data_IF_625757314621
#
_entry.id   IF_625757314621
#
_cell.length_a   1.000
_cell.length_b   1.000
_cell.length_c   1.000
_cell.angle_alpha   90.00
_cell.angle_beta   90.00
_cell.angle_gamma   90.00
#
_symmetry.space_group_name_H-M   'P 1'
#
loop_
_entity.id
_entity.type
_entity.pdbx_description
1 polymer ?
#
# COMPACT_ATOMS: atom_id res chain seq x y z
N UNK A 1 14.33 21.39 -23.82
CA UNK A 1 13.60 21.67 -22.37
C UNK A 1 13.33 20.64 -21.52
N UNK A 2 14.70 20.50 -20.37
CA UNK A 2 14.75 19.51 -19.49
C UNK A 2 12.97 19.69 -19.14
N UNK A 3 12.17 18.36 -18.83
CA UNK A 3 11.09 18.15 -18.53
C UNK A 3 11.67 17.47 -17.50
N UNK A 4 11.01 18.01 -16.66
CA UNK A 4 10.72 17.10 -14.97
C UNK A 4 10.18 16.01 -14.74
N UNK A 5 11.13 14.75 -14.48
CA UNK A 5 10.49 13.75 -13.71
C UNK A 5 10.30 14.02 -12.09
N UNK A 6 8.56 14.09 -11.82
CA UNK A 6 8.65 14.04 -10.50
C UNK A 6 7.72 12.38 -10.58
N UNK A 7 8.42 11.49 -10.07
CA UNK A 7 7.80 10.26 -9.23
C UNK A 7 7.05 10.39 -8.44
N UNK A 8 5.79 10.66 -8.41
CA UNK A 8 4.71 10.33 -7.51
C UNK A 8 4.77 9.24 -6.80
N UNK A 9 5.46 9.06 -5.80
CA UNK A 9 4.91 7.79 -4.42
C UNK A 9 3.71 8.22 -4.27
N UNK A 10 3.01 8.17 -4.50
CA UNK A 10 1.28 8.24 -4.58
C UNK A 10 1.01 7.23 -3.87
N UNK A 11 1.05 7.19 -2.49
CA UNK A 11 0.30 6.68 -1.82
C UNK A 11 -1.24 8.09 -2.23
N UNK A 12 -2.19 6.85 -3.09
CA UNK A 12 -2.79 7.38 -3.69
C UNK A 12 -3.98 8.29 -2.89
N UNK A 13 -3.87 9.35 -3.12
CA UNK A 13 -5.09 10.56 -2.72
C UNK A 13 -5.46 11.70 -3.83
N UNK A 14 -6.79 11.41 -4.14
CA UNK A 14 -7.07 12.32 -5.20
C UNK A 14 -8.17 12.88 -4.45
N UNK A 15 -8.50 13.89 -4.37
CA UNK A 15 -9.31 15.24 -3.73
C UNK A 15 -10.65 15.49 -4.81
N UNK A 16 -11.48 15.30 -5.02
CA UNK A 16 -12.89 15.78 -6.00
C UNK A 16 -13.84 16.45 -4.90
N UNK A 17 -13.67 17.75 -5.24
CA UNK A 17 -15.28 18.28 -4.49
C UNK A 17 -15.62 18.42 -5.87
N UNK A 18 -17.10 18.27 -5.89
CA UNK A 18 -18.42 17.55 -6.44
C UNK A 18 -19.01 17.42 -5.79
N UNK A 19 -20.07 17.85 -5.09
CA UNK A 19 -21.34 17.35 -4.38
C UNK A 19 -22.34 16.78 -5.06
N UNK A 20 -22.17 15.42 -5.61
CA UNK A 20 -23.14 14.27 -5.72
C UNK A 20 -23.11 13.51 -4.28
N UNK A 21 -24.86 12.98 -3.82
CA UNK A 21 -25.01 11.87 -2.82
C UNK A 21 -23.78 10.51 -3.39
N UNK A 22 -22.71 10.45 -2.95
CA UNK A 22 -21.61 9.34 -3.10
C UNK A 22 -21.96 8.36 -2.81
N UNK A 23 -22.31 7.28 -4.13
CA UNK A 23 -21.86 6.29 -3.24
C UNK A 23 -20.29 6.45 -3.53
N UNK A 24 -19.62 5.50 -2.21
CA UNK A 24 -18.40 6.29 -2.04
C UNK A 24 -16.92 5.62 -2.98
N UNK A 25 -16.77 6.07 -3.67
CA UNK A 25 -15.43 5.51 -4.61
C UNK A 25 -15.10 4.67 -4.08
N UNK A 26 -14.45 3.81 -4.27
CA UNK A 26 -13.25 3.11 -4.01
C UNK A 26 -11.70 3.69 -4.28
N UNK A 27 -10.92 4.01 -3.68
CA UNK A 27 -9.64 4.35 -3.75
C UNK A 27 -9.05 3.44 -4.59
N UNK A 28 -8.41 4.64 -5.75
CA UNK A 28 -7.45 3.93 -6.35
C UNK A 28 -6.39 3.27 -6.08
N UNK A 29 -5.89 1.86 -7.02
CA UNK A 29 -5.44 0.80 -6.35
C UNK A 29 -5.21 0.20 -4.18
N UNK A 30 -6.84 0.40 -4.19
CA UNK A 30 -7.50 -0.17 -3.11
C UNK A 30 -7.02 -1.53 -3.26
N UNK A 31 -7.57 -2.06 -4.64
CA UNK A 31 -7.40 -3.31 -4.49
C UNK A 31 -6.25 -4.12 -4.77
N UNK A 32 -4.81 -3.15 -5.51
CA UNK A 32 -3.51 -3.51 -5.63
C UNK A 32 -3.10 -3.56 -4.39
N UNK A 33 -3.47 -2.49 -3.30
CA UNK A 33 -3.16 -3.12 -1.90
C UNK A 33 -4.16 -3.48 -0.96
N UNK A 34 -4.66 -4.09 -1.42
CA UNK A 34 -5.35 -5.19 -0.45
C UNK A 34 -4.23 -6.58 -0.55
N UNK A 35 -4.62 -6.91 -2.71
CA UNK A 35 -3.90 -7.62 -2.41
C UNK A 35 -2.41 -8.27 -2.23
N UNK A 36 -2.00 -6.72 -2.28
CA UNK A 36 -0.58 -6.80 -1.71
C UNK A 36 -0.26 -7.48 0.09
N UNK A 37 -1.09 -7.07 0.73
CA UNK A 37 -1.22 -7.03 2.03
C UNK A 37 -1.61 -8.51 2.36
N UNK A 38 -2.48 -9.09 1.54
CA UNK A 38 -2.82 -10.92 1.40
C UNK A 38 -1.88 -10.94 1.01
N UNK A 39 -1.31 -11.11 -0.04
CA UNK A 39 0.00 -12.02 -0.42
C UNK A 39 0.80 -11.82 1.28
N UNK A 40 1.13 -10.92 1.62
CA UNK A 40 2.12 -10.90 3.23
C UNK A 40 1.12 -11.13 4.22
N UNK A 41 0.43 -11.84 3.99
CA UNK A 41 -0.79 -12.42 5.00
C UNK A 41 -1.06 -11.14 6.22
N UNK A 42 -0.91 -10.03 6.11
CA UNK A 42 -1.33 -8.73 6.77
C UNK A 42 -2.78 -8.27 6.47
N UNK A 43 -3.35 -9.16 5.72
CA UNK A 43 -5.10 -8.89 5.12
C UNK A 43 -5.33 -9.57 5.17
N UNK A 44 -6.93 -9.84 4.96
CA UNK A 44 -7.28 -11.18 4.80
C UNK A 44 -9.21 -11.14 3.95
N UNK A 45 -9.18 -11.67 3.13
CA UNK A 45 -11.14 -11.34 2.16
C UNK A 45 -11.97 -11.72 3.67
N UNK A 46 -12.72 -11.84 2.88
CA UNK A 46 -14.15 -12.03 4.14
C UNK A 46 -14.39 -13.32 3.47
N UNK A 47 -14.29 -13.99 1.96
CA UNK A 47 -14.62 -14.86 1.04
C UNK A 47 -13.75 -15.14 0.41
N UNK A 48 -14.35 -16.37 -0.20
CA UNK A 48 -13.55 -16.44 -1.77
C UNK A 48 -14.09 -16.47 -2.71
N UNK A 49 -13.92 -15.46 -4.30
CA UNK A 49 -14.79 -15.64 -5.54
C UNK A 49 -14.77 -16.98 -5.88
N UNK A 50 -15.50 -16.93 -7.19
CA UNK A 50 -16.00 -18.16 -7.58
C UNK A 50 -14.73 -18.91 -8.58
N UNK A 51 -13.49 -17.89 -9.03
CA UNK A 51 -12.47 -18.39 -9.56
C UNK A 51 -10.93 -18.50 -8.64
N UNK A 52 -11.22 -18.31 -7.14
CA UNK A 52 -10.78 -18.89 -6.10
C UNK A 52 -10.07 -17.71 -5.34
N UNK A 53 -9.98 -16.43 -6.16
CA UNK A 53 -9.65 -15.29 -5.37
C UNK A 53 -10.23 -14.60 -4.23
N UNK A 54 -9.26 -14.07 -3.68
CA UNK A 54 -9.64 -13.17 -2.52
C UNK A 54 -10.69 -12.44 -2.58
N UNK A 55 -12.17 -12.53 -2.09
CA UNK A 55 -13.05 -11.77 -2.08
C UNK A 55 -12.89 -10.23 -0.69
N UNK A 56 -12.26 -9.34 -1.16
CA UNK A 56 -11.76 -8.38 -0.13
C UNK A 56 -13.39 -7.34 0.23
N UNK A 57 -14.20 -7.49 -0.33
CA UNK A 57 -15.44 -6.21 0.00
C UNK A 57 -14.44 -5.04 0.21
N UNK A 58 -14.16 -4.36 -0.39
CA UNK A 58 -13.63 -3.34 -0.17
C UNK A 58 -15.06 -1.86 -0.44
N UNK A 59 -15.88 -1.96 -0.87
CA UNK A 59 -16.85 -0.71 -1.01
C UNK A 59 -17.95 -0.82 0.43
N UNK A 60 -17.42 -1.66 1.49
CA UNK A 60 -18.34 -1.72 2.56
C UNK A 60 -17.10 -0.70 3.76
N UNK A 61 -17.94 -0.52 4.51
CA UNK A 61 -17.35 0.11 6.21
C UNK A 61 -16.69 -1.21 6.97
N UNK A 62 -15.69 -1.18 7.19
CA UNK A 62 -15.38 -2.27 8.09
C UNK A 62 -16.08 -1.95 10.05
N UNK A 63 -16.47 -2.85 10.83
CA UNK A 63 -16.64 -2.51 11.99
C UNK A 63 -15.55 -1.92 12.90
N UNK A 64 -15.46 -1.58 13.94
CA UNK A 64 -14.50 -1.65 14.72
C UNK A 64 -13.29 -3.07 15.18
N UNK A 65 -14.29 -3.75 15.43
CA UNK A 65 -13.51 -5.09 15.87
C UNK A 65 -12.93 -5.48 14.36
N UNK A 66 -13.18 -5.29 13.24
CA UNK A 66 -12.39 -5.67 12.13
C UNK A 66 -11.47 -4.80 11.97
N UNK A 67 -11.45 -3.61 12.22
CA UNK A 67 -10.55 -2.50 12.15
C UNK A 67 -9.46 -2.99 13.06
N UNK A 68 -9.88 -3.70 14.15
CA UNK A 68 -8.79 -3.77 15.00
C UNK A 68 -8.02 -5.20 14.72
N UNK A 69 -8.83 -5.99 14.08
CA UNK A 69 -8.44 -7.12 13.68
C UNK A 69 -7.08 -6.69 12.57
N UNK A 70 -7.70 -6.26 11.27
CA UNK A 70 -6.75 -5.28 10.55
C UNK A 70 -5.62 -4.94 10.72
N UNK A 71 -5.49 -4.17 11.99
CA UNK A 71 -4.59 -3.82 12.92
C UNK A 71 -3.15 -4.84 12.80
N UNK A 72 -3.99 -5.39 13.75
CA UNK A 72 -3.29 -6.56 14.37
C UNK A 72 -2.67 -7.51 13.17
N UNK A 73 -3.33 -8.12 12.13
CA UNK A 73 -2.20 -8.12 11.55
C UNK A 73 -1.36 -7.56 10.72
N UNK A 74 -1.89 -6.69 10.41
CA UNK A 74 -1.02 -5.37 9.35
C UNK A 74 -0.02 -5.32 10.43
N UNK A 75 0.56 -5.66 11.84
CA UNK A 75 1.33 -5.17 12.55
C UNK A 75 1.99 -6.70 13.15
N UNK A 76 1.76 -7.83 12.37
CA UNK A 76 2.19 -8.93 11.95
C UNK A 76 2.24 -9.86 13.31
N UNK A 77 0.86 -9.62 14.04
CA UNK A 77 0.64 -9.52 15.60
C UNK A 77 -0.28 -10.76 15.84
N UNK A 78 -1.35 -11.18 14.56
CA UNK A 78 -2.00 -12.37 14.99
C UNK A 78 -1.81 -13.27 15.32
N UNK A 79 -0.65 -14.43 15.56
CA UNK A 79 -0.40 -15.41 16.31
C UNK A 79 -0.19 -15.29 17.78
N UNK A 80 0.52 -14.07 17.90
CA UNK A 80 0.96 -13.86 19.50
C UNK A 80 -0.93 -13.13 20.23
N UNK A 81 -1.82 -12.66 19.53
CA UNK A 81 -3.11 -12.30 19.81
C UNK A 81 -4.14 -13.66 20.23
N UNK A 82 -3.55 -15.11 18.66
CA UNK A 82 -4.81 -16.32 19.44
C UNK A 82 -3.70 -16.95 20.12
N UNK A 83 -2.90 -17.07 20.31
CA UNK A 83 -1.84 -17.67 21.67
C UNK A 83 -2.21 -17.42 22.61
N UNK A 84 -2.96 -16.61 23.26
CA UNK A 84 -3.83 -16.51 24.48
C UNK A 84 -5.02 -15.85 25.20
N UNK A 85 -5.46 -16.14 26.18
CA UNK A 85 -6.68 -15.20 26.42
C UNK A 85 -6.32 -13.93 27.45
N UNK A 86 -7.10 -12.70 26.80
CA UNK A 86 -7.05 -11.88 26.93
C UNK A 86 -8.03 -10.74 28.05
N UNK A 87 -7.70 -10.71 28.98
CA UNK A 87 -8.40 -9.75 29.91
C UNK A 87 -8.69 -8.71 29.36
N UNK A 88 -10.46 -8.11 29.38
CA UNK A 88 -10.31 -7.04 28.72
C UNK A 88 -12.12 -6.58 29.40
N UNK A 89 -11.87 -5.21 29.90
CA UNK A 89 -12.98 -4.40 30.59
C UNK A 89 -14.24 -4.50 29.46
N UNK A 90 -14.36 -4.80 28.29
CA UNK A 90 -15.21 -4.83 27.35
C UNK A 90 -16.20 -5.90 27.33
N UNK A 91 -17.67 -5.44 27.39
CA UNK A 91 -19.02 -7.01 27.68
C UNK A 91 -19.11 -6.91 26.01
N UNK A 92 -18.90 -6.10 25.41
CA UNK A 92 -19.59 -6.09 23.69
C UNK A 92 -19.22 -6.78 22.43
N UNK A 93 -17.67 -7.15 23.08
CA UNK A 93 -16.64 -7.38 22.03
C UNK A 93 -17.09 -9.27 21.23
N UNK A 94 -17.33 -10.00 20.42
CA UNK A 94 -17.87 -11.05 20.23
C UNK A 94 -16.60 -11.85 20.03
N UNK A 95 -16.69 -13.10 20.41
CA UNK A 95 -15.64 -14.49 20.91
C UNK A 95 -14.99 -14.06 19.83
N UNK A 96 -15.08 -14.04 18.63
CA UNK A 96 -14.00 -14.64 17.16
C UNK A 96 -13.11 -12.89 17.30
N UNK A 97 -13.38 -11.73 17.63
CA UNK A 97 -12.19 -10.56 18.07
C UNK A 97 -11.93 -10.41 19.42
N UNK A 98 -12.38 -11.19 20.31
CA UNK A 98 -11.66 -11.05 21.90
C UNK A 98 -10.26 -10.98 22.03
N UNK A 99 -9.41 -11.77 20.77
CA UNK A 99 -7.87 -11.85 20.58
C UNK A 99 -7.32 -10.62 20.26
N UNK A 100 -7.91 -10.78 19.41
CA UNK A 100 -7.19 -8.97 18.55
C UNK A 100 -7.80 -7.77 19.33
N UNK A 101 -9.06 -7.72 19.76
CA UNK A 101 -9.75 -6.63 20.46
C UNK A 101 -8.70 -6.69 21.86
N UNK A 102 -8.38 -7.89 22.64
CA UNK A 102 -7.64 -8.21 23.46
C UNK A 102 -5.97 -7.90 23.82
N UNK A 103 -4.91 -8.14 22.54
CA UNK A 103 -4.22 -7.93 22.01
C UNK A 103 -4.07 -5.80 22.11
N UNK A 104 -4.69 -5.70 21.51
CA UNK A 104 -4.85 -4.01 21.01
C UNK A 104 -5.26 -3.35 22.10
N UNK A 105 -5.97 -3.55 23.00
CA UNK A 105 -6.38 -2.66 24.38
C UNK A 105 -4.82 -3.03 25.07
N UNK A 106 -4.68 -4.41 25.65
CA UNK A 106 -2.95 -4.42 26.42
C UNK A 106 -1.69 -4.16 25.96
N UNK A 107 -2.09 -3.40 24.45
CA UNK A 107 -0.89 -2.67 23.88
C UNK A 107 -0.86 -1.30 23.83
N UNK A 108 -2.31 -0.78 24.28
CA UNK A 108 -2.53 0.64 24.45
C UNK A 108 -2.64 1.36 22.85
N UNK A 109 -3.13 0.29 22.06
CA UNK A 109 -3.42 0.87 21.05
C UNK A 109 -5.27 1.50 20.54
N UNK A 110 -6.01 0.95 21.84
CA UNK A 110 -7.43 1.00 21.78
C UNK A 110 -7.76 1.41 23.21
N UNK A 111 -8.38 1.90 24.15
CA UNK A 111 -9.43 2.14 24.84
C UNK A 111 -10.82 1.88 25.26
N UNK A 112 -11.11 1.53 24.17
CA UNK A 112 -12.89 1.55 23.90
C UNK A 112 -13.48 2.95 24.08
N UNK A 113 -14.95 2.45 24.03
CA UNK A 113 -15.83 3.72 23.61
C UNK A 113 -15.82 4.73 25.13
N UNK A 114 -16.18 3.24 26.23
CA UNK A 114 -16.46 3.70 27.68
C UNK A 114 -15.55 2.54 28.12
N UNK A 115 -15.59 2.53 29.43
CA UNK A 115 -14.68 1.62 30.65
C UNK A 115 -15.10 0.30 30.40
N UNK A 116 -16.21 -0.16 29.55
CA UNK A 116 -16.87 -1.19 29.21
C UNK A 116 -17.57 -1.22 28.02
N UNK A 117 -17.33 -0.32 26.90
CA UNK A 117 -17.47 -0.54 26.12
C UNK A 117 -16.65 -0.66 24.85
N UNK A 118 -16.47 -1.36 24.02
CA UNK A 118 -15.80 -1.21 22.81
C UNK A 118 -16.45 -0.69 22.00
N UNK A 119 -17.81 -0.73 21.67
CA UNK A 119 -18.98 -0.53 20.15
C UNK A 119 -18.17 -1.28 19.31
N UNK A 120 -18.00 -2.85 19.05
CA UNK A 120 -17.74 -3.72 18.27
C UNK A 120 -18.03 -3.78 17.07
N UNK A 121 -19.40 -3.47 17.03
CA UNK A 121 -20.32 -3.52 15.99
C UNK A 121 -20.50 -2.06 15.28
N UNK A 122 -19.83 -1.61 15.57
CA UNK A 122 -20.11 -0.34 14.87
C UNK A 122 -19.20 -0.06 14.12
N UNK A 123 -19.73 0.64 12.57
CA UNK A 123 -18.20 1.24 11.72
C UNK A 123 -17.62 2.09 12.67
N UNK A 124 -16.00 1.92 12.11
CA UNK A 124 -14.87 2.49 12.34
C UNK A 124 -14.69 3.82 11.33
N UNK A 125 -14.75 5.14 12.12
CA UNK A 125 -14.54 6.40 11.29
C UNK A 125 -13.13 6.24 10.98
N UNK A 126 -12.41 7.19 10.02
CA UNK A 126 -11.22 7.68 9.70
C UNK A 126 -10.28 7.73 10.55
N UNK A 127 -10.78 8.97 11.85
CA UNK A 127 -10.06 9.54 12.88
C UNK A 127 -10.03 7.79 13.76
N UNK A 128 -10.50 7.51 13.79
CA UNK A 128 -10.43 6.60 15.13
C UNK A 128 -9.47 5.56 14.19
N UNK A 129 -9.67 5.22 13.19
CA UNK A 129 -8.51 4.10 12.41
C UNK A 129 -7.41 4.53 12.25
N UNK A 130 -6.72 5.81 12.08
CA UNK A 130 -5.91 6.60 11.60
C UNK A 130 -5.25 6.97 13.39
N UNK A 131 -5.72 6.90 14.52
CA UNK A 131 -5.51 7.25 15.57
C UNK A 131 -5.34 5.92 15.78
N UNK A 132 -5.48 4.63 15.94
CA UNK A 132 -5.75 3.33 16.18
C UNK A 132 -3.91 3.07 15.11
N UNK A 133 -4.04 2.74 14.15
CA UNK A 133 -2.40 3.33 13.63
C UNK A 133 -1.67 3.94 13.94
N UNK A 134 -1.61 5.16 14.37
CA UNK A 134 -0.64 6.42 14.76
C UNK A 134 -0.10 5.32 16.33
N UNK A 135 -0.86 4.76 16.91
CA UNK A 135 -0.95 4.53 18.37
C UNK A 135 0.36 2.89 18.12
N UNK A 136 0.00 2.36 17.25
CA UNK A 136 0.63 0.84 16.91
C UNK A 136 2.00 1.38 15.97
N UNK A 137 2.51 2.44 15.49
CA UNK A 137 2.88 3.09 15.29
C UNK A 137 3.89 3.21 16.00
N UNK A 138 3.77 3.58 17.63
CA UNK A 138 4.14 4.27 18.15
C UNK A 138 3.80 5.77 19.06
N UNK A 139 3.35 6.66 18.16
CA UNK A 139 2.83 8.11 18.43
C UNK A 139 1.81 8.08 19.50
N UNK A 140 1.95 9.63 20.21
CA UNK A 140 0.99 9.34 21.39
C UNK A 140 0.20 10.79 20.90
N UNK A 141 -1.16 10.11 21.21
CA UNK A 141 -2.50 11.09 21.18
C UNK A 141 -1.80 11.97 22.23
N UNK A 142 -2.31 13.22 22.11
CA UNK A 142 -2.61 14.96 23.11
C UNK A 142 -0.76 15.23 23.11
N UNK A 143 0.03 14.04 22.38
CA UNK A 143 1.67 14.76 22.11
C UNK A 143 1.70 14.69 21.19
N UNK A 144 2.13 13.61 20.21
CA UNK A 144 2.30 13.81 18.66
C UNK A 144 1.50 14.09 17.42
N UNK A 145 0.31 13.73 17.96
CA UNK A 145 -1.05 14.03 17.31
C UNK A 145 -2.23 14.49 18.08
N UNK A 146 -3.56 14.77 17.42
CA UNK A 146 -5.21 15.00 18.05
C UNK A 146 -5.69 13.86 17.64
N UNK A 147 -6.48 12.76 18.60
CA UNK A 147 -7.30 12.33 18.07
C UNK A 147 -8.19 12.01 16.97
N UNK A 148 -9.25 13.41 17.30
CA UNK A 148 -9.95 13.78 16.41
C UNK A 148 -9.82 14.54 15.18
N UNK A 149 -7.95 14.91 14.56
CA UNK A 149 -7.69 15.52 13.50
C UNK A 149 -6.38 14.08 13.68
N UNK A 150 -6.19 12.98 12.96
CA UNK A 150 -4.91 11.77 13.59
C UNK A 150 -4.28 12.23 11.69
N UNK A 151 -5.18 12.68 10.79
CA UNK A 151 -4.72 12.82 9.79
C UNK A 151 -3.52 13.98 9.34
N UNK A 152 -3.67 14.99 10.05
CA UNK A 152 -2.43 15.47 9.82
C UNK A 152 -1.21 15.40 10.00
N UNK A 153 -0.93 14.32 10.89
CA UNK A 153 0.10 13.60 11.55
C UNK A 153 0.09 12.63 9.93
N UNK A 154 -0.66 11.46 9.72
CA UNK A 154 -0.30 10.82 8.84
C UNK A 154 0.01 11.03 7.45
N UNK A 155 -0.55 12.76 7.48
CA UNK A 155 -0.06 13.06 6.01
C UNK A 155 1.31 13.45 6.30
N UNK A 156 1.87 14.24 7.04
CA UNK A 156 3.11 14.68 7.35
C UNK A 156 4.08 13.62 7.42
N UNK A 157 3.60 12.37 7.47
CA UNK A 157 4.25 10.71 7.73
C UNK A 157 4.39 10.32 6.42
N UNK A 158 3.60 10.93 5.32
CA UNK A 158 3.47 9.95 4.04
C UNK A 158 2.16 9.33 3.64
N UNK A 159 1.61 8.82 5.04
CA UNK A 159 1.10 7.82 5.23
C UNK A 159 -0.40 7.83 4.49
N UNK A 160 -0.79 9.20 4.24
CA UNK A 160 -2.34 9.90 3.70
C UNK A 160 -1.30 11.44 3.74
N UNK A 161 -2.50 11.69 2.19
CA UNK A 161 -1.81 13.09 1.30
C UNK A 161 -2.73 13.72 1.38
N UNK A 162 -3.42 13.81 2.25
CA UNK A 162 -4.48 15.08 2.41
C UNK A 162 -6.38 14.93 2.02
N UNK A 163 -6.28 13.33 1.66
CA UNK A 163 -7.65 13.19 1.47
C UNK A 163 -8.68 12.40 2.59
N UNK A 164 -8.27 12.96 3.52
CA UNK A 164 -8.80 13.19 5.06
C UNK A 164 -8.78 13.95 5.82
N UNK A 165 -10.16 14.44 6.31
CA UNK A 165 -10.50 15.57 6.92
C UNK A 165 -11.66 15.71 8.08
N UNK A 166 -11.61 16.47 8.65
CA UNK A 166 -12.81 17.16 9.38
C UNK A 166 -14.65 16.29 9.09
N UNK A 167 -14.51 16.51 7.34
CA UNK A 167 -15.51 16.75 6.60
C UNK A 167 -15.67 15.11 6.13
N UNK A 168 -14.46 14.08 6.44
CA UNK A 168 -14.59 12.85 5.94
C UNK A 168 -15.64 12.33 6.64
N UNK A 169 -16.73 11.52 6.46
CA UNK A 169 -17.96 10.68 7.05
C UNK A 169 -17.66 9.35 6.91
N UNK A 170 -17.00 8.50 5.03
CA UNK A 170 -17.39 7.29 5.32
C UNK A 170 -15.84 6.79 5.25
N UNK A 171 -15.55 5.53 6.01
CA UNK A 171 -14.24 4.99 5.73
C UNK A 171 -14.46 3.57 5.32
N UNK A 172 -13.80 3.24 4.28
CA UNK A 172 -14.14 1.98 3.72
C UNK A 172 -12.96 1.02 3.92
N UNK A 173 -13.25 -0.53 3.74
CA UNK A 173 -12.10 -1.38 3.61
C UNK A 173 -11.26 -1.04 2.90
N UNK A 174 -12.14 -0.44 1.71
CA UNK A 174 -10.45 0.10 0.70
C UNK A 174 -9.25 1.18 1.16
N UNK A 175 -10.00 2.15 2.15
CA UNK A 175 -9.30 2.70 2.57
C UNK A 175 -8.41 2.34 3.40
N UNK A 176 -9.02 1.33 4.36
CA UNK A 176 -8.04 0.78 5.61
C UNK A 176 -7.14 -0.23 4.89
N UNK A 177 -7.33 -0.64 3.38
CA UNK A 177 -6.29 -1.39 2.70
C UNK A 177 -5.62 -0.17 2.25
N UNK A 178 -5.51 0.75 1.67
CA UNK A 178 -4.71 1.82 1.09
C UNK A 178 -4.07 2.62 2.00
N UNK A 179 -4.37 2.98 2.93
CA UNK A 179 -3.82 3.32 4.65
C UNK A 179 -2.94 2.61 5.29
N UNK A 180 -3.18 0.91 5.31
CA UNK A 180 -2.67 -0.20 5.86
C UNK A 180 -1.04 -0.39 4.78
N UNK A 181 -1.28 -0.62 3.43
CA UNK A 181 -0.33 -0.34 2.50
C UNK A 181 0.87 0.30 2.70
N UNK A 182 0.38 1.70 2.65
CA UNK A 182 1.04 2.92 2.82
C UNK A 182 1.69 2.82 4.05
N UNK A 183 1.32 2.90 5.28
CA UNK A 183 1.94 2.65 6.45
C UNK A 183 2.88 1.53 6.95
N UNK A 184 2.85 0.35 5.92
CA UNK A 184 4.29 -0.30 5.69
C UNK A 184 5.72 0.34 5.40
N UNK A 185 5.23 1.27 4.39
CA UNK A 185 6.53 2.65 3.84
C UNK A 185 6.81 3.27 5.43
N UNK A 186 5.66 3.82 5.96
CA UNK A 186 5.73 4.95 7.40
C UNK A 186 6.54 4.50 7.75
N UNK A 187 7.42 5.78 8.66
CA UNK A 187 8.39 5.58 9.31
C UNK A 187 7.85 5.11 10.85
N UNK A 188 8.28 4.76 11.66
CA UNK A 188 8.00 4.38 13.42
C UNK A 188 8.45 5.49 14.18
N UNK A 189 7.50 5.89 15.50
CA UNK A 189 8.28 7.08 16.14
C UNK A 189 9.29 6.38 16.82
N UNK A 190 10.54 7.41 16.79
CA UNK A 190 12.05 7.05 17.47
C UNK A 190 12.42 6.26 16.97
N UNK A 191 12.17 5.68 15.30
CA UNK A 191 13.64 4.53 14.85
C UNK A 191 13.26 4.73 13.24
N UNK A 192 14.86 4.77 13.07
CA UNK A 192 15.15 4.57 11.57
C UNK A 192 14.20 3.98 10.48
N UNK A 193 14.09 2.59 11.32
CA UNK A 193 12.96 1.80 10.35
C UNK A 193 11.52 1.97 10.13
N UNK A 194 11.31 1.71 9.12
CA UNK A 194 9.62 1.55 8.64
C UNK A 194 8.69 0.58 9.24
N UNK A 195 7.33 0.28 8.96
CA UNK A 195 6.90 -0.98 9.49
C UNK A 195 7.20 -1.83 9.29
N UNK A 196 7.77 -2.36 7.35
CA UNK A 196 7.98 -3.20 6.96
C UNK A 196 9.35 -3.93 7.50
N UNK A 197 10.50 -3.08 7.39
CA UNK A 197 11.58 -3.65 7.81
C UNK A 197 11.19 -3.99 9.61
N UNK A 198 10.53 -3.65 10.02
CA UNK A 198 9.97 -4.25 11.26
C UNK A 198 9.49 -5.73 11.00
N UNK A 199 8.56 -6.02 10.33
CA UNK A 199 8.02 -7.10 9.95
C UNK A 199 8.71 -8.28 9.28
N UNK A 200 10.39 -7.81 8.43
CA UNK A 200 10.91 -8.61 7.86
C UNK A 200 11.58 -9.13 8.90
N UNK A 201 12.13 -8.29 9.53
CA UNK A 201 13.34 -8.42 10.99
C UNK A 201 12.69 -9.34 11.63
N UNK A 202 11.77 -8.79 12.62
CA UNK A 202 10.81 -10.06 13.28
C UNK A 202 10.50 -12.20 12.41
N UNK A 203 10.79 -11.58 11.25
CA UNK A 203 9.83 -12.88 10.36
C UNK A 203 8.49 -12.80 10.60
N UNK A 204 8.00 -12.00 10.56
CA UNK A 204 6.57 -11.84 11.06
C UNK A 204 5.49 -11.62 9.36
N UNK A 205 7.04 -11.12 8.34
CA UNK A 205 6.59 -11.78 6.81
C UNK A 205 7.70 -12.22 6.13
N UNK A 206 7.86 -12.81 5.22
CA UNK A 206 9.06 -13.46 5.19
C UNK A 206 9.39 -13.29 3.98
N UNK A 207 10.03 -12.69 3.04
CA UNK A 207 10.63 -12.68 2.07
C UNK A 207 10.63 -13.31 0.94
N UNK A 208 10.10 -14.91 1.24
CA UNK A 208 9.85 -15.45 0.39
C UNK A 208 8.19 -16.06 -0.53
N UNK A 209 7.70 -15.26 -0.25
CA UNK A 209 6.28 -15.23 -0.33
C UNK A 209 6.08 -14.09 -0.95
N UNK A 210 6.66 -12.80 -0.37
CA UNK A 210 6.33 -11.43 -1.49
C UNK A 210 7.47 -10.76 -1.83
N UNK A 211 7.89 -10.31 -3.14
CA UNK A 211 8.66 -9.71 -3.49
C UNK A 211 8.19 -8.36 -3.14
N UNK A 212 8.25 -7.41 -2.48
CA UNK A 212 8.09 -6.09 -2.54
C UNK A 212 9.29 -5.35 -3.22
N UNK A 213 8.87 -5.01 -4.73
CA UNK A 213 9.74 -3.85 -5.28
C UNK A 213 9.84 -2.40 -5.01
N UNK A 214 10.87 -2.31 -5.34
CA UNK A 214 11.32 -0.53 -5.36
C UNK A 214 11.83 -0.94 -6.48
N UNK A 215 11.75 0.34 -7.35
CA UNK A 215 12.03 0.96 -8.48
C UNK A 215 12.30 2.31 -8.88
N UNK A 216 13.50 2.73 -9.51
CA UNK A 216 13.75 4.19 -10.23
C UNK A 216 12.84 4.13 -11.73
N UNK A 217 12.63 4.59 -11.74
CA UNK A 217 11.42 5.55 -13.16
C UNK A 217 13.21 6.21 -13.55
N UNK A 218 14.01 5.35 -14.83
CA UNK A 218 15.35 5.75 -14.91
C UNK A 218 15.13 7.12 -16.33
N UNK A 219 13.92 6.95 -17.21
CA UNK A 219 14.01 7.47 -18.29
C UNK A 219 11.96 7.65 -18.09
N UNK A 220 11.64 8.60 -18.32
CA UNK A 220 9.96 8.95 -18.60
C UNK A 220 9.68 9.92 -19.56
N UNK A 221 9.30 10.09 -21.09
CA UNK A 221 8.93 11.06 -21.83
C UNK A 221 7.95 9.99 -23.16
N UNK A 222 7.28 10.82 -23.85
CA UNK A 222 6.13 10.71 -24.64
C UNK A 222 6.34 9.11 -25.50
N UNK A 223 5.69 8.32 -25.54
CA UNK A 223 5.84 7.08 -26.18
C UNK A 223 6.44 6.07 -25.46
N UNK A 224 7.22 6.31 -24.34
CA UNK A 224 8.76 5.86 -24.06
C UNK A 224 8.87 5.82 -22.51
N UNK A 225 8.93 4.80 -21.65
CA UNK A 225 9.38 4.42 -20.26
C UNK A 225 10.32 4.07 -20.42
N UNK A 226 11.46 4.28 -19.19
CA UNK A 226 12.56 3.11 -18.18
C UNK A 226 12.35 2.99 -17.02
N UNK A 227 12.50 1.60 -16.68
CA UNK A 227 12.40 1.27 -15.09
C UNK A 227 13.17 0.63 -14.89
N UNK A 228 14.44 0.51 -13.41
CA UNK A 228 15.03 -0.24 -12.76
C UNK A 228 14.54 -0.71 -11.30
N UNK A 229 14.34 -2.18 -11.69
CA UNK A 229 13.45 -2.79 -9.89
C UNK A 229 14.97 -3.53 -9.40
N UNK A 230 14.62 -3.38 -8.10
CA UNK A 230 15.43 -4.17 -7.26
C UNK A 230 14.84 -4.75 -6.08
N UNK A 231 15.33 -5.46 -5.31
CA UNK A 231 14.33 -5.78 -3.97
C UNK A 231 14.52 -5.16 -3.36
N UNK A 232 13.02 -4.85 -2.30
CA UNK A 232 13.03 -3.73 -0.88
C UNK A 232 14.55 -4.28 0.12
N UNK A 233 15.18 -2.92 0.48
CA UNK A 233 16.27 -3.50 1.54
C UNK A 233 16.23 -4.16 2.34
N UNK A 234 16.42 -6.03 2.97
CA UNK A 234 16.40 -6.51 3.98
C UNK A 234 15.60 -7.46 3.17
N UNK A 235 14.90 -7.90 2.22
CA UNK A 235 14.14 -9.30 1.64
C UNK A 235 15.43 -10.04 2.23
N UNK A 236 15.16 -10.85 2.63
CA UNK A 236 15.91 -12.39 2.72
C UNK A 236 15.50 -13.11 1.48
N UNK A 237 15.18 -13.20 0.33
CA UNK A 237 15.48 -13.85 -0.67
C UNK A 237 16.12 -13.04 -1.55
N UNK A 238 17.22 -14.32 -1.79
CA UNK A 238 17.84 -13.71 -3.29
C UNK A 238 17.35 -14.51 -4.15
N UNK A 239 17.25 -13.76 -5.30
CA UNK A 239 16.46 -13.95 -6.40
C UNK A 239 17.44 -14.07 -7.46
N UNK A 240 17.45 -14.94 -8.53
CA UNK A 240 18.39 -15.29 -9.65
C UNK A 240 17.72 -14.34 -11.01
N UNK A 241 16.23 -13.88 -11.03
CA UNK A 241 15.75 -12.96 -12.31
C UNK A 241 14.84 -12.41 -11.76
N UNK A 242 14.88 -11.62 -12.42
CA UNK A 242 13.14 -10.93 -12.75
C UNK A 242 12.50 -10.84 -13.90
N UNK A 243 11.23 -10.83 -14.61
CA UNK A 243 10.85 -10.46 -15.73
C UNK A 243 9.37 -10.03 -15.63
N UNK A 244 8.99 -9.56 -16.21
CA UNK A 244 7.74 -8.80 -16.67
C UNK A 244 6.72 -10.26 -17.82
N UNK A 245 6.09 -10.33 -17.35
CA UNK A 245 5.10 -11.16 -18.37
C UNK A 245 4.21 -10.27 -18.74
N UNK A 246 3.61 -9.35 -18.52
CA UNK A 246 2.99 -8.22 -19.14
C UNK A 246 3.08 -6.57 -18.42
N UNK A 247 2.55 -5.72 -19.24
CA UNK A 247 3.19 -4.67 -19.03
C UNK A 247 1.83 -3.54 -19.61
N UNK A 248 0.89 -3.39 -18.83
CA UNK A 248 -0.06 -2.02 -20.01
C UNK A 248 0.08 -0.65 -19.07
N UNK A 249 -0.42 0.30 -20.01
CA UNK A 249 -0.53 1.61 -19.68
C UNK A 249 -1.97 2.17 -19.75
N UNK A 250 -3.05 2.17 -18.91
CA UNK A 250 -4.49 2.78 -18.72
C UNK A 250 -4.58 1.23 -19.13
N UNK A 251 -4.62 0.23 -19.25
CA UNK A 251 -5.43 -1.53 -19.97
C UNK A 251 -4.81 -1.44 -21.06
N UNK A 252 -3.76 -0.56 -21.78
CA UNK A 252 -3.56 -1.01 -23.45
C UNK A 252 -2.31 -1.30 -23.15
N UNK A 253 -1.76 -2.32 -24.12
CA UNK A 253 -0.75 -2.84 -23.94
C UNK A 253 0.46 -2.73 -24.83
N UNK A 254 1.57 -3.00 -23.87
CA UNK A 254 3.00 -1.83 -24.73
C UNK A 254 3.69 -3.12 -24.77
N UNK A 255 4.69 -2.58 -25.52
CA UNK A 255 6.43 -3.67 -26.30
C UNK A 255 6.84 -3.18 -24.95
N UNK A 256 7.48 -4.08 -24.21
CA UNK A 256 8.68 -4.18 -23.36
C UNK A 256 10.08 -4.74 -24.04
N UNK A 257 11.39 -4.24 -23.85
CA UNK A 257 12.30 -4.78 -23.77
C UNK A 257 13.11 -4.96 -22.45
N UNK A 258 13.69 -5.81 -21.76
CA UNK A 258 13.88 -6.64 -20.51
C UNK A 258 14.96 -6.71 -20.56
N UNK A 259 16.04 -6.95 -19.31
CA UNK A 259 17.33 -7.22 -18.81
C UNK A 259 16.75 -8.06 -17.72
N UNK A 260 17.08 -8.95 -17.37
CA UNK A 260 16.27 -10.21 -16.25
C UNK A 260 17.35 -10.76 -15.06
N UNK A 261 18.24 -10.37 -15.59
CA UNK A 261 20.01 -11.25 -14.55
C UNK A 261 20.10 -9.68 -13.98
N UNK A 262 20.85 -9.90 -12.57
CA UNK A 262 21.57 -8.88 -12.01
C UNK A 262 22.94 -8.33 -12.81
N UNK A 263 23.65 -9.54 -13.12
CA UNK A 263 24.62 -8.66 -14.29
C UNK A 263 24.47 -8.19 -15.74
N UNK A 264 23.51 -8.71 -16.12
CA UNK A 264 23.23 -8.17 -17.03
C UNK A 264 22.89 -6.73 -17.30
N UNK A 265 22.30 -6.07 -16.22
CA UNK A 265 21.36 -5.21 -15.94
C UNK A 265 22.90 -4.12 -15.48
N UNK A 266 23.37 -4.92 -14.08
CA UNK A 266 24.97 -3.85 -13.88
C UNK A 266 25.30 -3.65 -14.98
N UNK A 267 26.20 -4.37 -16.09
CA UNK A 267 27.12 -4.54 -17.13
C UNK A 267 26.30 -3.38 -18.22
N UNK A 268 24.08 -3.69 -19.03
CA UNK A 268 24.19 -2.49 -19.34
C UNK A 268 24.18 -0.80 -18.61
N UNK A 269 23.70 -1.13 -17.51
CA UNK A 269 23.67 0.64 -16.69
C UNK A 269 25.13 1.24 -17.13
N UNK A 270 26.07 0.45 -16.99
CA UNK A 270 27.31 1.01 -17.23
C UNK A 270 27.66 1.20 -18.33
N UNK A 271 27.12 0.40 -19.55
CA UNK A 271 27.69 1.39 -20.83
C UNK A 271 26.68 2.11 -20.94
N UNK A 272 25.78 2.63 -20.49
CA UNK A 272 25.13 4.24 -20.69
C UNK A 272 25.27 5.07 -19.44
N UNK A 273 26.46 4.68 -18.36
CA UNK A 273 27.33 5.53 -17.35
C UNK A 273 26.71 5.74 -16.21
N UNK A 274 25.74 4.31 -16.12
CA UNK A 274 25.18 4.26 -14.63
C UNK A 274 26.16 3.55 -13.75
N UNK A 275 26.30 3.73 -12.44
CA UNK A 275 26.72 3.10 -11.72
C UNK A 275 25.72 2.02 -10.53
N UNK A 276 24.87 2.31 -10.53
CA UNK A 276 23.45 1.71 -9.71
C UNK A 276 23.65 0.16 -10.22
N UNK A 277 23.19 -0.58 -9.42
CA UNK A 277 23.25 -2.40 -9.34
C UNK A 277 21.67 -2.23 -9.56
N UNK A 278 21.03 -3.25 -10.51
CA UNK A 278 19.10 -3.23 -10.23
C UNK A 278 19.23 -5.06 -10.67
N UNK A 279 18.14 -5.24 -10.60
CA UNK A 279 17.57 -6.59 -10.14
C UNK A 279 16.96 -7.01 -11.76
N UNK A 280 16.17 -6.32 -12.15
CA UNK A 280 15.77 -5.86 -13.25
C UNK A 280 15.91 -4.87 -14.02
N UNK A 281 15.86 -4.54 -15.70
CA UNK A 281 15.63 -3.46 -16.55
C UNK A 281 14.32 -3.94 -17.46
N UNK A 282 13.48 -2.71 -17.60
CA UNK A 282 12.40 -2.60 -18.71
C UNK A 282 12.49 -1.58 -19.41
N UNK A 283 12.58 -1.09 -20.60
CA UNK A 283 12.06 -0.50 -21.45
C UNK A 283 10.84 -0.70 -22.09
N UNK A 284 9.73 -0.21 -22.08
CA UNK A 284 8.64 0.13 -22.37
C UNK A 284 7.95 1.16 -22.90
N UNK A 285 7.71 0.67 -24.29
CA UNK A 285 7.15 1.38 -25.57
C UNK A 285 5.63 1.44 -25.81
N UNK A 286 4.59 2.59 -25.65
CA UNK A 286 3.20 2.48 -25.87
C UNK A 286 2.75 3.60 -25.93
N UNK A 287 1.72 3.47 -27.03
CA UNK A 287 1.34 5.05 -26.75
C UNK A 287 0.54 6.21 -26.23
N UNK A 288 0.90 7.05 -26.06
CA UNK A 288 0.90 8.03 -25.10
C UNK A 288 -0.86 8.57 -25.51
N UNK A 289 -0.96 8.79 -26.65
CA UNK A 289 -2.64 9.41 -26.93
C UNK A 289 -3.78 8.20 -26.59
N UNK A 290 -3.32 7.05 -26.94
CA UNK A 290 -4.20 6.02 -26.53
C UNK A 290 -4.29 6.11 -25.02
N UNK A 291 -3.01 5.78 -24.16
CA UNK A 291 -3.20 5.99 -23.04
C UNK A 291 -3.74 6.83 -22.24
N UNK A 292 -3.62 8.42 -22.60
CA UNK A 292 -4.30 9.45 -22.44
C UNK A 292 -5.50 9.51 -22.51
N UNK A 293 -6.39 9.22 -23.63
CA UNK A 293 -7.42 8.76 -24.17
C UNK A 293 -8.37 7.91 -23.00
N UNK A 294 -7.54 6.68 -22.68
CA UNK A 294 -8.03 5.92 -21.78
C UNK A 294 -8.06 6.57 -20.19
N UNK A 295 -7.45 6.96 -20.09
CA UNK A 295 -7.48 7.50 -18.47
C UNK A 295 -8.50 7.84 -17.59
N UNK A 296 -9.00 6.93 -16.51
CA UNK A 296 -9.68 7.16 -15.94
C UNK A 296 -9.44 8.66 -14.40
N UNK A 297 -8.25 8.99 -14.78
CA UNK A 297 -7.72 9.49 -13.61
C UNK A 297 -6.71 11.10 -14.10
N UNK A 298 -7.12 11.52 -12.88
CA UNK A 298 -6.09 12.88 -13.33
C UNK A 298 -5.52 13.46 -12.27
N UNK A 299 -4.27 14.61 -12.24
CA UNK A 299 -3.35 14.84 -11.26
C UNK A 299 -4.51 16.58 -11.48
N UNK A 300 -4.62 17.35 -10.54
CA UNK A 300 -4.20 18.74 -10.85
C UNK A 300 -2.95 19.61 -10.14
N UNK A 301 -2.36 20.44 -10.59
CA UNK A 301 -1.90 20.92 -10.19
C UNK A 301 -1.92 21.76 -9.11
N UNK A 302 -0.85 22.64 -8.47
CA UNK A 302 -1.13 23.64 -7.50
C UNK A 302 -1.26 24.70 -8.35
N UNK A 303 -1.63 24.82 -9.54
CA UNK A 303 -1.72 25.74 -11.14
C UNK A 303 -3.53 25.74 -11.21
N UNK A 304 -4.10 24.85 -11.05
CA UNK A 304 -5.00 24.19 -11.55
C UNK A 304 -4.98 23.34 -12.57
N UNK A 305 -4.12 23.25 -13.23
CA UNK A 305 -3.86 22.55 -14.72
C UNK A 305 -4.25 20.84 -13.88
N UNK A 306 -4.72 20.33 -14.90
CA UNK A 306 -5.57 18.66 -14.99
C UNK A 306 -4.66 17.74 -15.86
N UNK A 307 -4.10 17.25 -15.50
CA UNK A 307 -3.34 16.04 -16.31
C UNK A 307 -3.96 14.73 -16.05
N UNK A 308 -4.06 13.87 -17.30
CA UNK A 308 -4.30 12.45 -16.92
C UNK A 308 -3.57 11.70 -16.93
N UNK A 309 -3.34 10.92 -15.45
CA UNK A 309 -2.57 9.77 -14.85
C UNK A 309 -2.64 8.81 -16.38
N UNK A 310 -1.48 8.14 -16.38
CA UNK A 310 -0.78 6.95 -16.92
C UNK A 310 -0.52 6.05 -16.05
N UNK A 311 -1.51 5.02 -15.57
CA UNK A 311 -1.58 3.85 -14.66
C UNK A 311 -0.76 2.87 -15.22
N UNK A 312 1.05 2.50 -15.62
CA UNK A 312 1.50 1.70 -15.72
C UNK A 312 1.09 0.55 -14.54
N UNK A 313 0.62 -0.76 -15.31
CA UNK A 313 0.44 -1.82 -14.98
C UNK A 313 1.40 -2.88 -14.86
N UNK A 314 2.28 -3.87 -14.14
CA UNK A 314 3.08 -4.29 -14.35
C UNK A 314 2.86 -6.11 -13.46
N UNK A 315 2.80 -7.11 -14.52
CA UNK A 315 2.86 -8.05 -13.93
C UNK A 315 3.83 -8.91 -14.21
N UNK A 316 4.65 -9.51 -13.12
CA UNK A 316 6.00 -10.16 -12.87
C UNK A 316 6.18 -11.77 -12.40
N UNK A 317 6.89 -12.10 -12.49
CA UNK A 317 7.98 -13.46 -12.09
C UNK A 317 9.40 -13.42 -11.88
N UNK A 318 9.49 -13.31 -10.53
CA UNK A 318 11.05 -13.33 -9.90
C UNK A 318 11.03 -14.70 -9.74
N UNK A 319 12.62 -15.14 -10.07
CA UNK A 319 13.19 -16.49 -9.60
C UNK A 319 14.07 -16.64 -8.40
N UNK A 320 13.64 -17.38 -7.48
CA UNK A 320 14.48 -17.39 -6.28
C UNK A 320 16.01 -18.08 -6.81
N UNK A 321 16.84 -18.09 -5.43
CA UNK A 321 18.10 -18.84 -5.97
C UNK A 321 17.78 -20.09 -5.79
N UNK A 322 17.05 -20.79 -5.18
CA UNK A 322 16.64 -22.13 -4.84
C UNK A 322 16.09 -22.49 -6.32
N UNK A 323 15.16 -22.01 -7.14
CA UNK A 323 14.39 -22.15 -8.64
C UNK A 323 13.31 -21.88 -8.08
N UNK A 324 12.27 -21.66 -6.75
CA UNK A 324 10.89 -21.34 -6.35
C UNK A 324 10.80 -20.09 -7.51
N UNK A 325 9.33 -19.98 -7.77
CA UNK A 325 8.67 -18.58 -8.44
C UNK A 325 8.03 -17.72 -7.78
N UNK A 326 7.84 -16.66 -8.05
CA UNK A 326 7.18 -15.61 -7.48
C UNK A 326 6.50 -14.98 -8.18
N UNK A 327 5.04 -15.06 -8.34
CA UNK A 327 4.55 -14.27 -9.23
C UNK A 327 3.82 -12.83 -8.43
N UNK A 328 3.94 -11.56 -8.85
CA UNK A 328 2.79 -10.48 -8.36
C UNK A 328 2.68 -9.74 -9.29
N UNK A 329 1.67 -8.35 -8.93
CA UNK A 329 1.21 -7.42 -9.68
C UNK A 329 1.37 -6.52 -9.02
N UNK A 330 1.57 -4.84 -9.47
CA UNK A 330 1.67 -3.48 -9.26
C UNK A 330 1.13 -2.76 -10.27
N UNK A 331 0.80 -1.74 -9.96
CA UNK A 331 0.29 0.25 -10.75
C UNK A 331 0.93 1.07 -9.79
N UNK A 332 1.58 1.67 -10.64
CA UNK A 332 1.84 3.05 -10.51
C UNK A 332 1.46 3.92 -11.27
N UNK A 333 1.52 5.26 -10.93
CA UNK A 333 0.80 6.36 -11.94
C UNK A 333 1.87 7.47 -12.11
N UNK A 334 1.83 8.20 -13.41
CA UNK A 334 2.86 8.95 -13.81
C UNK A 334 1.77 9.95 -14.42
N UNK A 335 2.32 11.88 -14.95
CA UNK A 335 1.85 12.36 -15.57
C UNK A 335 3.07 12.94 -16.21
N UNK A 336 2.91 13.57 -17.45
CA UNK A 336 3.44 14.25 -18.37
C UNK A 336 3.17 15.59 -18.22
N UNK A 337 4.12 16.54 -17.44
CA UNK A 337 4.36 17.52 -17.38
C UNK A 337 4.54 18.55 -18.71
N UNK A 338 3.55 19.21 -19.59
CA UNK A 338 3.93 19.50 -20.90
C UNK A 338 4.62 20.93 -21.14
#
# INVERSE_FOLDING_TARGET
MKKKLLSLFLAVALTFALAVPAAAATPVGAQDSAQLLYNLGLFRGTGVNADGTPQFDLDRAPTRAEAVTILVRLLGKEAEAMAKTWSIPFTDVPDWARPYVGYAYTAGYTNGVSPTLFDANASISTAQFLTLLLRALGYQDGTDFVWNAPWTLTDKLGITSGEYNAQTTTFLRSDAAAVSASALYGPKKGGEKTLLQDLLDSGAITGSTVVIWDYDALLFQEDFASFLFYPVTGSPASFTSFRLNKVTVNGQACETLQITTPAEVTAYLASIGHTAGGFGYVEVTYDEDAAKAAATQHYTDANGVTYPLLAFTFTYTATEADGGQVTGSFTDYYYLDQ
#
